data_IF_387624999523
#
_entry.id   IF_387624999523
#
_cell.length_a   1.000
_cell.length_b   1.000
_cell.length_c   1.000
_cell.angle_alpha   90.00
_cell.angle_beta   90.00
_cell.angle_gamma   90.00
#
_symmetry.space_group_name_H-M   'P 1'
#
loop_
_entity.id
_entity.type
_entity.pdbx_description
1 polymer ?
#
# COMPACT_ATOMS: atom_id res chain seq x y z
N UNK A 1 -5.14 -11.68 -13.04
CA UNK A 1 -4.83 -10.25 -11.86
C UNK A 1 -5.49 -9.11 -12.72
N UNK A 2 -6.81 -8.73 -11.99
CA UNK A 2 -7.17 -7.66 -12.30
C UNK A 2 -7.08 -6.22 -11.08
N UNK A 3 -6.89 -5.17 -12.19
CA UNK A 3 -6.60 -3.81 -11.52
C UNK A 3 -7.85 -3.02 -11.41
N UNK A 4 -8.58 -2.33 -10.67
CA UNK A 4 -9.88 -1.54 -10.61
C UNK A 4 -9.83 -0.16 -9.86
N UNK A 5 -9.80 0.65 -10.62
CA UNK A 5 -9.34 2.15 -10.02
C UNK A 5 -11.15 2.57 -9.91
N UNK A 6 -10.96 3.24 -8.52
CA UNK A 6 -12.23 3.86 -8.18
C UNK A 6 -12.03 5.16 -7.97
N UNK A 7 -12.89 6.29 -8.45
CA UNK A 7 -13.19 7.45 -8.74
C UNK A 7 -14.34 8.09 -7.81
N UNK A 8 -14.18 9.34 -7.13
CA UNK A 8 -14.95 9.81 -6.37
C UNK A 8 -15.61 10.29 -6.76
N UNK A 9 -16.91 10.57 -7.53
CA UNK A 9 -17.55 11.58 -8.26
C UNK A 9 -17.60 12.79 -7.65
N UNK A 10 -17.84 12.89 -6.66
CA UNK A 10 -17.69 14.29 -5.65
C UNK A 10 -16.90 15.48 -5.85
N UNK A 11 -15.41 14.99 -6.10
CA UNK A 11 -14.10 15.25 -6.21
C UNK A 11 -14.27 16.54 -7.28
N UNK A 12 -14.70 17.42 -7.46
CA UNK A 12 -15.45 18.19 -8.98
C UNK A 12 -13.94 19.41 -8.43
N UNK A 13 -13.75 19.98 -7.58
CA UNK A 13 -13.39 21.19 -6.80
C UNK A 13 -12.09 20.90 -6.24
N UNK A 14 -11.74 19.28 -6.00
CA UNK A 14 -10.18 18.80 -4.98
C UNK A 14 -10.23 17.98 -5.02
N UNK A 15 -8.57 17.99 -5.47
CA UNK A 15 -7.87 16.65 -5.47
C UNK A 15 -8.81 15.80 -5.19
N UNK A 16 -8.85 14.60 -5.18
CA UNK A 16 -9.05 13.17 -4.58
C UNK A 16 -8.64 12.04 -4.99
N UNK A 17 -8.53 11.17 -3.90
CA UNK A 17 -7.45 10.03 -4.61
C UNK A 17 -8.31 9.28 -5.42
N UNK A 18 -7.24 8.26 -5.90
CA UNK A 18 -8.01 7.27 -6.78
C UNK A 18 -7.45 6.12 -5.83
N UNK A 19 -8.23 4.90 -5.57
CA UNK A 19 -8.19 3.51 -5.25
C UNK A 19 -8.05 2.84 -6.26
N UNK A 20 -7.20 2.20 -6.61
CA UNK A 20 -6.80 0.96 -7.47
C UNK A 20 -6.50 -0.07 -6.41
N UNK A 21 -7.99 -1.53 -6.99
CA UNK A 21 -7.89 -2.64 -6.34
C UNK A 21 -7.04 -3.96 -7.27
N UNK A 22 -6.14 -4.30 -6.60
CA UNK A 22 -5.39 -5.31 -7.37
C UNK A 22 -6.16 -6.97 -7.02
N UNK A 23 -6.83 -7.51 -8.00
CA UNK A 23 -7.52 -8.77 -7.70
C UNK A 23 -7.15 -9.67 -7.81
N UNK A 24 -7.12 -11.02 -7.17
CA UNK A 24 -6.71 -12.44 -8.00
C UNK A 24 -7.76 -13.44 -7.21
N UNK A 25 -7.72 -14.27 -8.39
CA UNK A 25 -8.50 -15.57 -7.73
C UNK A 25 -8.45 -16.22 -6.95
N UNK A 26 -7.01 -16.47 -6.31
CA UNK A 26 -6.90 -17.02 -5.04
C UNK A 26 -5.89 -16.56 -4.47
N UNK A 27 -5.37 -16.46 -3.07
CA UNK A 27 -4.09 -16.18 -2.52
C UNK A 27 -2.75 -16.91 -2.94
N UNK A 28 -1.94 -15.61 -3.61
CA UNK A 28 -0.48 -16.32 -3.37
C UNK A 28 -0.42 -16.11 -5.18
N UNK A 29 -1.52 -15.55 -6.18
CA UNK A 29 -1.30 -15.10 -7.45
C UNK A 29 -0.81 -14.16 -8.05
N UNK A 30 0.30 -13.60 -6.97
CA UNK A 30 1.32 -12.43 -7.09
C UNK A 30 0.62 -11.21 -7.35
N UNK A 31 -0.66 -11.26 -6.70
CA UNK A 31 -1.38 -9.64 -6.32
C UNK A 31 -0.37 -8.52 -5.48
N UNK A 32 0.57 -8.90 -4.37
CA UNK A 32 1.07 -8.35 -3.68
C UNK A 32 2.39 -7.78 -4.20
N UNK A 33 3.01 -8.67 -5.02
CA UNK A 33 4.16 -8.54 -6.03
C UNK A 33 4.08 -7.38 -7.20
N UNK A 34 2.51 -7.53 -7.50
CA UNK A 34 2.26 -6.89 -8.76
C UNK A 34 2.32 -4.92 -8.13
N UNK A 35 1.62 -5.10 -7.01
CA UNK A 35 1.58 -3.94 -6.07
C UNK A 35 2.43 -3.36 -5.69
N UNK A 36 3.57 -4.14 -5.58
CA UNK A 36 4.70 -3.37 -5.01
C UNK A 36 5.61 -3.21 -6.33
N UNK A 37 5.70 -4.15 -7.46
CA UNK A 37 6.87 -3.53 -8.54
C UNK A 37 6.05 -2.22 -9.25
N UNK A 38 4.37 -2.19 -9.31
CA UNK A 38 4.22 -0.40 -9.80
C UNK A 38 4.45 0.19 -8.83
N UNK A 39 4.73 -0.02 -7.61
CA UNK A 39 5.19 1.43 -6.83
C UNK A 39 6.65 1.58 -6.81
N UNK A 40 7.12 0.31 -6.86
CA UNK A 40 8.75 0.79 -7.23
C UNK A 40 8.75 1.41 -9.43
N UNK A 41 8.09 1.28 -10.15
CA UNK A 41 8.19 2.03 -11.47
C UNK A 41 7.92 3.41 -10.99
N UNK A 42 6.72 3.68 -10.03
CA UNK A 42 6.18 5.06 -9.92
C UNK A 42 7.32 5.81 -9.33
N UNK A 43 8.05 4.80 -8.10
CA UNK A 43 9.05 5.54 -7.16
C UNK A 43 10.15 6.02 -8.43
N UNK A 44 10.74 5.34 -9.11
CA UNK A 44 11.67 5.40 -10.22
C UNK A 44 11.28 6.65 -11.20
N UNK A 45 10.19 6.98 -11.27
CA UNK A 45 10.06 8.57 -11.78
C UNK A 45 9.44 9.56 -10.87
N UNK A 46 10.02 9.38 -9.99
CA UNK A 46 9.80 10.55 -9.18
C UNK A 46 8.53 10.55 -7.98
N UNK A 47 7.49 9.89 -8.18
CA UNK A 47 6.26 9.49 -7.33
C UNK A 47 6.82 9.23 -5.92
N UNK A 48 6.33 10.32 -4.92
CA UNK A 48 6.30 9.74 -3.67
C UNK A 48 5.64 8.55 -3.12
N UNK A 49 6.02 7.32 -2.97
CA UNK A 49 5.73 6.56 -2.61
C UNK A 49 6.00 5.69 -1.42
N UNK A 50 4.90 5.30 -0.77
CA UNK A 50 5.38 4.95 0.73
C UNK A 50 4.22 3.67 0.60
N UNK A 51 5.07 2.75 1.67
CA UNK A 51 4.27 1.05 2.08
C UNK A 51 2.99 1.52 3.48
N UNK A 52 1.93 1.59 3.20
CA UNK A 52 1.32 1.47 4.50
C UNK A 52 1.26 0.39 5.68
N UNK A 53 1.36 -0.70 4.31
CA UNK A 53 0.53 -2.25 4.87
C UNK A 53 0.69 -2.89 4.20
N UNK A 54 2.01 -4.11 4.02
CA UNK A 54 1.83 -4.87 3.50
C UNK A 54 2.62 -5.97 4.39
N UNK A 55 1.59 -7.62 3.56
CA UNK A 55 1.88 -9.12 4.22
C UNK A 55 3.13 -9.80 2.95
N UNK A 56 3.88 -9.96 3.77
CA UNK A 56 4.59 -10.53 2.19
C UNK A 56 4.59 -12.22 2.91
N UNK A 57 4.04 -12.64 3.79
CA UNK A 57 4.25 -14.04 4.35
C UNK A 57 5.38 -14.87 4.08
N UNK A 58 6.56 -14.20 4.35
CA UNK A 58 7.43 -14.87 4.23
C UNK A 58 8.00 -15.57 2.72
N UNK A 59 7.44 -14.80 1.90
CA UNK A 59 7.87 -14.61 0.43
C UNK A 59 8.98 -13.93 0.24
N UNK A 60 10.04 -14.89 -0.54
CA UNK A 60 11.53 -13.68 -0.22
C UNK A 60 11.44 -12.60 -1.45
N UNK A 61 10.97 -13.27 -2.72
CA UNK A 61 11.15 -12.30 -3.64
C UNK A 61 9.97 -11.36 -3.90
N UNK A 62 8.94 -11.39 -2.84
CA UNK A 62 7.78 -10.04 -2.22
C UNK A 62 8.72 -9.19 -1.12
N UNK A 63 9.39 -9.94 -0.39
CA UNK A 63 10.36 -8.85 0.43
C UNK A 63 11.33 -8.09 -0.10
N UNK A 64 11.99 -8.49 -1.11
CA UNK A 64 12.45 -8.16 -1.64
C UNK A 64 11.81 -6.81 -2.53
N UNK A 65 10.76 -6.70 -2.89
CA UNK A 65 10.06 -5.52 -3.62
C UNK A 65 10.09 -4.48 -2.63
N UNK A 66 10.34 -4.33 -1.31
CA UNK A 66 9.98 -3.66 -0.68
C UNK A 66 11.25 -2.90 -0.14
N UNK A 67 12.43 -3.32 -0.28
CA UNK A 67 13.68 -2.91 -0.23
C UNK A 67 14.25 -1.08 -0.08
N UNK A 68 13.50 -0.59 -1.38
CA UNK A 68 14.07 0.70 -1.74
C UNK A 68 12.80 1.68 -1.27
N UNK A 69 11.58 0.76 -1.03
CA UNK A 69 10.72 1.83 -1.11
C UNK A 69 10.62 2.11 0.49
N UNK A 70 10.03 3.28 1.15
CA UNK A 70 9.87 3.64 2.17
C UNK A 70 8.69 3.19 2.97
N UNK A 71 8.79 2.62 4.30
CA UNK A 71 7.76 1.86 5.13
C UNK A 71 7.21 3.00 6.09
N UNK A 72 5.97 3.10 6.19
CA UNK A 72 5.76 3.71 7.42
C UNK A 72 5.33 3.11 8.43
N UNK A 73 6.08 2.78 9.24
CA UNK A 73 5.53 2.07 10.45
C UNK A 73 4.98 1.67 10.88
N UNK A 74 4.15 0.19 11.42
CA UNK A 74 2.55 0.20 11.60
C UNK A 74 2.42 0.51 13.22
N UNK A 75 1.23 0.97 13.54
CA UNK A 75 0.98 0.74 15.07
C UNK A 75 0.79 -0.08 15.53
N UNK A 76 1.43 -0.45 16.74
CA UNK A 76 0.64 -0.93 17.72
C UNK A 76 -0.15 -0.97 18.55
N UNK A 77 -1.57 -1.85 18.65
CA UNK A 77 -2.75 -1.73 19.62
C UNK A 77 -2.71 -2.92 20.05
N UNK A 78 -2.96 -2.76 21.69
CA UNK A 78 -3.13 -3.38 22.30
C UNK A 78 -4.75 -3.93 22.63
N UNK A 79 -5.61 -4.38 22.01
CA UNK A 79 -6.71 -5.16 22.36
C UNK A 79 -7.07 -6.12 22.84
N UNK A 80 -7.34 -6.03 24.11
CA UNK A 80 -8.24 -7.54 25.08
C UNK A 80 -7.46 -8.57 25.45
N UNK A 81 -5.88 -7.30 25.90
CA UNK A 81 -4.99 -8.57 26.15
C UNK A 81 -4.25 -9.17 24.51
N UNK A 82 -4.48 -8.60 23.19
CA UNK A 82 -3.70 -9.04 22.12
C UNK A 82 -2.98 -7.91 21.58
N UNK A 83 -1.90 -7.77 21.47
CA UNK A 83 -1.07 -6.89 20.27
C UNK A 83 -1.76 -7.42 19.10
N UNK A 84 -1.50 -5.92 18.34
CA UNK A 84 -2.19 -6.02 16.75
C UNK A 84 -1.33 -4.67 16.39
N UNK A 85 -0.61 -5.18 15.58
CA UNK A 85 -0.23 -4.37 14.20
C UNK A 85 -1.06 -3.80 13.55
N UNK A 86 -1.42 -2.52 13.21
CA UNK A 86 -2.11 -2.22 12.16
C UNK A 86 -1.49 -1.11 11.13
N UNK A 87 -2.00 -0.46 10.12
CA UNK A 87 -1.46 0.52 9.52
C UNK A 87 -1.59 1.81 10.41
N UNK A 88 -0.32 2.35 10.40
CA UNK A 88 -1.14 4.18 11.02
C UNK A 88 -1.50 5.03 9.93
N UNK A 89 -2.55 5.08 9.73
CA UNK A 89 -3.21 6.03 8.84
C UNK A 89 -3.15 7.24 9.06
N UNK A 90 -2.89 8.04 10.54
CA UNK A 90 -2.82 8.91 11.08
C UNK A 90 -1.40 9.91 10.64
N UNK A 91 -0.54 8.50 10.96
CA UNK A 91 0.99 8.78 10.31
C UNK A 91 1.20 9.04 9.10
N UNK A 92 0.46 8.35 8.03
CA UNK A 92 0.66 8.29 6.68
C UNK A 92 -0.09 9.95 6.10
N UNK A 93 -1.16 10.00 6.70
CA UNK A 93 -1.70 11.14 6.16
C UNK A 93 -1.46 12.17 6.50
N UNK A 94 -0.33 12.31 7.92
CA UNK A 94 1.02 13.63 8.14
C UNK A 94 1.98 13.87 7.33
N UNK A 95 1.96 12.38 6.84
CA UNK A 95 3.42 12.70 6.01
C UNK A 95 2.60 12.96 4.42
N UNK A 96 1.99 12.57 3.76
CA UNK A 96 1.59 13.31 2.81
C UNK A 96 1.60 12.65 1.40
N UNK A 97 2.07 11.50 1.72
CA UNK A 97 2.17 10.71 0.03
C UNK A 97 1.87 10.71 -1.06
N UNK A 98 2.01 10.60 -2.09
CA UNK A 98 1.40 10.78 -3.54
C UNK A 98 0.71 9.22 -3.77
N UNK A 99 1.37 8.56 -2.90
CA UNK A 99 0.67 6.92 -3.25
C UNK A 99 1.23 6.14 -1.92
N UNK A 100 0.26 5.28 -1.64
CA UNK A 100 0.23 4.52 -0.30
C UNK A 100 0.26 2.95 -0.92
N UNK A 101 0.83 2.22 -1.11
CA UNK A 101 0.41 1.29 -1.03
C UNK A 101 -0.01 0.17 0.18
#
# INVERSE_FOLDING_TARGET
MHTKTVHDPAGETRQRGILRVYLGASPGVGKTFAMLDEGQRRASRGTDVVIGLVETHGRVHTAEQIADLEVVPRRRIDYRGTRQDEMDLPGILLRRPEVVL
#
